data_IF_655893142433
#
_entry.id   IF_655893142433
#
_cell.length_a   1.000
_cell.length_b   1.000
_cell.length_c   1.000
_cell.angle_alpha   90.00
_cell.angle_beta   90.00
_cell.angle_gamma   90.00
#
_symmetry.space_group_name_H-M   'P 1'
#
loop_
_entity.id
_entity.type
_entity.pdbx_description
1 polymer ?
#
# COMPACT_ATOMS: atom_id res chain seq x y z
N UNK A 1 17.09 -74.76 9.29
CA UNK A 1 16.22 -74.28 8.82
C UNK A 1 15.93 -73.43 10.36
N UNK A 2 15.88 -71.66 9.75
CA UNK A 2 15.12 -70.47 10.23
C UNK A 2 14.89 -70.61 11.38
N UNK A 3 15.74 -70.34 12.24
CA UNK A 3 15.34 -69.57 13.99
C UNK A 3 16.42 -68.43 14.23
N UNK A 4 17.93 -68.03 13.54
CA UNK A 4 18.28 -67.37 15.06
C UNK A 4 18.69 -65.74 13.79
N UNK A 5 18.39 -65.40 12.77
CA UNK A 5 19.28 -64.67 11.99
C UNK A 5 18.24 -63.29 11.88
N UNK A 6 17.09 -62.99 13.14
CA UNK A 6 16.14 -61.84 12.80
C UNK A 6 16.62 -61.08 14.30
N UNK A 7 17.30 -61.00 15.47
CA UNK A 7 17.54 -60.56 16.19
C UNK A 7 18.44 -59.31 16.13
N UNK A 8 19.16 -59.35 15.01
CA UNK A 8 20.60 -58.68 15.09
C UNK A 8 20.55 -57.14 13.98
N UNK A 9 19.38 -56.61 13.74
CA UNK A 9 19.24 -55.71 13.10
C UNK A 9 19.06 -54.29 14.05
N UNK A 10 18.53 -54.35 15.21
CA UNK A 10 17.91 -54.04 16.21
C UNK A 10 18.53 -53.63 17.40
N UNK A 11 19.95 -53.08 17.51
CA UNK A 11 20.97 -52.23 18.42
C UNK A 11 22.11 -51.71 18.20
N UNK A 12 21.91 -50.71 17.11
CA UNK A 12 23.15 -49.78 17.09
C UNK A 12 22.72 -48.58 17.57
N UNK A 13 23.36 -48.18 18.26
CA UNK A 13 23.80 -46.94 18.99
C UNK A 13 23.30 -45.60 18.13
N UNK A 14 23.66 -45.76 16.82
CA UNK A 14 23.57 -44.43 16.25
C UNK A 14 21.95 -44.74 15.32
N UNK A 15 21.07 -45.86 14.65
CA UNK A 15 19.97 -46.07 14.95
C UNK A 15 19.41 -45.27 15.76
N UNK A 16 19.57 -45.65 17.15
CA UNK A 16 18.48 -45.54 18.55
C UNK A 16 18.82 -43.54 18.45
N UNK A 17 20.37 -43.24 18.32
CA UNK A 17 20.26 -41.45 18.30
C UNK A 17 19.63 -41.13 17.46
N UNK A 18 19.42 -41.80 15.92
CA UNK A 18 19.03 -41.02 15.04
C UNK A 18 17.38 -41.05 14.82
N UNK A 19 16.46 -42.41 15.41
CA UNK A 19 15.44 -42.31 15.47
C UNK A 19 15.10 -41.30 17.18
N UNK A 20 15.84 -41.22 18.04
CA UNK A 20 15.66 -39.91 19.14
C UNK A 20 15.78 -38.72 18.94
N UNK A 21 16.70 -38.63 17.99
CA UNK A 21 16.81 -36.54 16.61
C UNK A 21 15.50 -36.05 16.03
N UNK A 22 14.96 -37.30 15.45
CA UNK A 22 13.76 -37.56 14.63
C UNK A 22 12.91 -37.59 15.29
N UNK A 23 12.27 -38.04 16.56
CA UNK A 23 11.56 -37.57 17.36
C UNK A 23 11.69 -36.66 17.99
N UNK A 24 12.34 -35.69 18.16
CA UNK A 24 12.60 -34.71 19.00
C UNK A 24 12.17 -33.49 17.93
N UNK A 25 12.99 -33.51 16.85
CA UNK A 25 13.06 -33.07 15.68
C UNK A 25 11.40 -32.91 15.31
N UNK A 26 10.61 -33.88 15.68
CA UNK A 26 8.65 -34.62 15.01
C UNK A 26 8.17 -33.48 16.30
N UNK A 27 8.59 -33.63 17.37
CA UNK A 27 7.87 -32.81 18.38
C UNK A 27 8.20 -31.75 18.17
N UNK A 28 9.15 -31.44 18.07
CA UNK A 28 9.77 -29.52 18.36
C UNK A 28 8.57 -29.04 16.68
N UNK A 29 8.57 -29.44 15.79
CA UNK A 29 7.70 -29.17 14.62
C UNK A 29 6.52 -29.08 15.06
N UNK A 30 6.04 -30.10 15.56
CA UNK A 30 4.78 -30.33 16.65
C UNK A 30 4.00 -29.32 17.32
N UNK A 31 4.90 -28.77 18.00
CA UNK A 31 4.69 -28.03 19.24
C UNK A 31 4.91 -26.57 18.31
N UNK A 32 5.31 -26.13 17.21
CA UNK A 32 5.82 -24.93 16.73
C UNK A 32 4.06 -24.56 16.26
N UNK A 33 3.75 -26.15 14.85
CA UNK A 33 2.47 -26.06 14.46
C UNK A 33 1.44 -25.87 15.64
N UNK A 34 2.04 -26.04 16.82
CA UNK A 34 0.25 -25.83 17.79
C UNK A 34 0.41 -24.48 18.06
N UNK A 35 1.81 -23.91 18.54
CA UNK A 35 2.02 -23.01 19.50
C UNK A 35 1.58 -21.44 17.95
N UNK A 36 0.99 -21.78 16.24
CA UNK A 36 1.52 -21.27 15.83
C UNK A 36 -0.27 -21.00 15.44
N UNK A 37 -0.64 -22.27 15.37
CA UNK A 37 -2.25 -22.25 15.33
C UNK A 37 -2.86 -21.44 16.54
N UNK A 38 -2.33 -21.46 17.85
CA UNK A 38 -2.79 -21.43 18.78
C UNK A 38 -3.25 -19.83 19.01
N UNK A 39 -1.70 -19.19 18.48
CA UNK A 39 -1.48 -17.80 18.47
C UNK A 39 -2.60 -17.19 17.52
N UNK A 40 -3.05 -17.99 16.38
CA UNK A 40 -3.92 -17.39 14.86
C UNK A 40 -4.84 -17.36 15.69
N UNK A 41 -5.80 -18.43 16.05
CA UNK A 41 -6.46 -18.44 16.98
C UNK A 41 -7.02 -17.52 18.04
N UNK A 42 -6.11 -17.16 18.54
CA UNK A 42 -5.53 -16.06 19.64
C UNK A 42 -6.00 -14.71 19.24
N UNK A 43 -5.07 -14.52 18.13
CA UNK A 43 -5.01 -13.04 17.42
C UNK A 43 -6.53 -12.62 16.45
N UNK A 44 -7.09 -13.61 15.61
CA UNK A 44 -8.02 -13.61 14.55
C UNK A 44 -8.84 -15.01 14.93
N UNK A 45 -9.94 -14.24 14.41
CA UNK A 45 -11.09 -15.32 14.26
C UNK A 45 -11.86 -16.31 12.87
N UNK A 46 -12.55 -16.75 12.33
CA UNK A 46 -12.98 -16.92 11.32
C UNK A 46 -14.04 -16.66 10.92
N UNK A 47 -14.70 -16.06 9.72
CA UNK A 47 -15.68 -15.68 9.81
C UNK A 47 -16.36 -15.87 8.03
N UNK A 48 -16.87 -15.24 7.26
CA UNK A 48 -17.82 -15.96 6.21
C UNK A 48 -18.56 -14.44 5.84
N UNK A 49 -18.20 -13.93 5.62
CA UNK A 49 -18.95 -12.33 4.89
C UNK A 49 -18.46 -12.29 3.60
N UNK A 50 -19.66 -12.38 2.46
CA UNK A 50 -19.55 -11.75 1.17
C UNK A 50 -19.43 -10.38 0.84
N UNK A 51 -18.55 -9.75 0.25
CA UNK A 51 -18.34 -8.29 -0.67
C UNK A 51 -18.33 -8.36 -1.40
N UNK A 52 -18.52 -7.39 -2.14
CA UNK A 52 -18.13 -7.10 -3.27
C UNK A 52 -17.37 -5.72 -3.78
N UNK A 53 -16.58 -6.31 -4.79
CA UNK A 53 -15.89 -5.27 -5.35
C UNK A 53 -16.83 -4.50 -5.91
N UNK A 54 -16.91 -2.82 -5.76
CA UNK A 54 -17.29 -1.55 -6.20
C UNK A 54 -16.55 -0.94 -7.14
N UNK A 55 -15.02 -0.51 -7.03
CA UNK A 55 -14.53 -0.24 -8.14
C UNK A 55 -12.80 -0.44 -7.62
N UNK A 56 -12.17 -0.47 -8.47
CA UNK A 56 -10.51 -0.56 -8.53
C UNK A 56 -10.10 0.81 -8.75
N UNK A 57 -9.16 1.48 -8.30
CA UNK A 57 -8.54 2.52 -8.75
C UNK A 57 -6.76 2.36 -8.93
N UNK A 58 -6.03 2.80 -9.73
CA UNK A 58 -4.94 2.99 -10.25
C UNK A 58 -4.12 4.57 -9.58
N UNK A 59 -3.25 4.48 -8.95
CA UNK A 59 -2.18 5.93 -9.10
C UNK A 59 -0.52 5.71 -9.33
N UNK A 60 -0.73 5.80 -10.80
CA UNK A 60 0.71 5.68 -11.56
C UNK A 60 1.59 6.48 -10.75
N UNK A 61 1.22 8.32 -10.84
CA UNK A 61 2.11 8.97 -10.12
C UNK A 61 1.57 9.55 -8.38
N UNK A 62 2.60 9.34 -7.95
CA UNK A 62 1.89 9.41 -6.26
C UNK A 62 1.31 10.55 -6.06
N UNK A 63 -0.14 11.08 -5.50
CA UNK A 63 -0.19 12.04 -4.73
C UNK A 63 -1.03 12.96 -6.25
N UNK A 64 -1.39 12.45 -7.23
CA UNK A 64 -1.99 12.82 -8.35
C UNK A 64 -3.30 12.44 -7.80
N UNK A 65 -4.90 12.65 -8.91
CA UNK A 65 -5.93 11.95 -8.97
C UNK A 65 -5.93 10.64 -9.57
N UNK A 66 -6.85 9.66 -8.70
CA UNK A 66 -7.12 8.47 -9.22
C UNK A 66 -7.32 8.10 -10.87
N UNK A 67 -6.77 6.86 -11.57
CA UNK A 67 -7.49 6.43 -12.50
C UNK A 67 -8.79 5.55 -12.14
N UNK A 68 -9.68 5.45 -12.59
CA UNK A 68 -10.60 3.98 -12.37
C UNK A 68 -10.33 2.94 -13.31
N UNK A 69 -10.14 1.51 -12.74
CA UNK A 69 -10.11 0.49 -13.66
C UNK A 69 -11.12 -0.54 -13.65
N UNK A 70 -11.32 -0.84 -14.90
CA UNK A 70 -12.38 -2.64 -14.77
C UNK A 70 -11.39 -3.59 -13.95
N UNK A 71 -10.04 -4.00 -14.19
CA UNK A 71 -9.22 -4.91 -13.74
C UNK A 71 -8.27 -4.23 -13.28
N UNK A 72 -7.19 -5.01 -12.18
CA UNK A 72 -6.07 -4.74 -11.50
C UNK A 72 -5.10 -5.97 -11.90
N UNK A 73 -3.92 -5.88 -12.41
CA UNK A 73 -3.25 -7.24 -12.73
C UNK A 73 -2.29 -6.92 -11.25
N UNK A 74 -2.21 -7.74 -10.67
CA UNK A 74 -0.84 -8.11 -8.93
C UNK A 74 0.31 -7.98 -9.62
N UNK A 75 1.10 -7.27 -9.24
CA UNK A 75 2.36 -7.19 -8.96
C UNK A 75 3.22 -7.61 -7.93
N UNK A 76 4.33 -7.32 -7.64
CA UNK A 76 5.16 -7.94 -6.75
C UNK A 76 5.17 -6.75 -5.30
N UNK A 77 4.37 -5.38 -6.17
CA UNK A 77 4.35 -4.17 -5.01
C UNK A 77 2.66 -3.54 -4.51
N UNK A 78 1.98 -4.30 -5.56
CA UNK A 78 0.78 -3.79 -5.24
C UNK A 78 0.06 -3.77 -6.97
N UNK A 79 -0.56 -3.02 -7.66
CA UNK A 79 -1.00 -3.21 -8.81
C UNK A 79 -0.42 -3.34 -9.39
N UNK A 80 -0.19 -3.68 -10.89
CA UNK A 80 1.24 -3.43 -11.61
C UNK A 80 1.09 -1.84 -12.01
N UNK A 81 2.56 -0.97 -12.31
CA UNK A 81 2.32 0.33 -12.12
C UNK A 81 1.80 1.09 -11.72
N UNK A 82 1.34 0.77 -10.43
CA UNK A 82 1.11 1.87 -9.27
C UNK A 82 1.92 2.17 -8.61
N UNK A 83 2.21 3.80 -8.23
CA UNK A 83 2.23 4.61 -7.76
C UNK A 83 4.19 4.76 -8.00
N UNK A 84 4.29 4.20 -9.28
CA UNK A 84 5.44 3.65 -9.79
C UNK A 84 6.34 5.31 -10.42
N UNK A 85 5.78 6.58 -10.53
CA UNK A 85 6.11 7.98 -10.17
C UNK A 85 5.58 8.49 -9.07
N UNK A 86 6.84 9.54 -8.51
CA UNK A 86 5.92 10.67 -7.58
C UNK A 86 7.18 11.61 -7.93
N UNK A 87 6.25 12.86 -7.48
CA UNK A 87 6.75 14.18 -7.86
C UNK A 87 7.84 14.61 -6.70
N UNK A 88 9.10 15.09 -7.02
CA UNK A 88 10.04 15.92 -5.54
C UNK A 88 9.71 17.15 -6.15
N UNK A 89 10.03 17.80 -5.03
CA UNK A 89 10.10 19.06 -5.23
C UNK A 89 11.54 19.58 -4.50
N UNK A 90 12.34 20.26 -5.22
CA UNK A 90 13.56 20.30 -5.40
C UNK A 90 14.04 21.96 -4.24
N UNK A 91 14.92 21.29 -3.41
CA UNK A 91 15.29 22.78 -3.15
C UNK A 91 16.71 22.95 -3.05
N UNK A 92 17.35 23.78 -3.54
CA UNK A 92 18.85 24.57 -4.04
C UNK A 92 19.30 25.80 -2.36
N UNK A 93 20.83 24.88 -2.90
CA UNK A 93 21.54 26.47 -1.61
C UNK A 93 21.19 27.56 -3.06
N UNK A 94 20.94 28.17 -1.62
CA UNK A 94 21.11 30.08 -2.58
C UNK A 94 22.40 30.56 -3.42
N UNK A 95 23.47 30.26 -3.07
CA UNK A 95 24.83 30.63 -3.50
C UNK A 95 24.99 30.06 -4.55
N UNK A 96 24.98 28.72 -4.70
CA UNK A 96 25.35 27.84 -5.54
C UNK A 96 24.51 27.38 -6.21
N UNK A 97 23.41 27.59 -6.04
CA UNK A 97 22.20 26.73 -6.91
C UNK A 97 22.49 24.73 -6.82
N UNK A 98 23.24 24.44 -6.01
CA UNK A 98 23.06 22.69 -5.63
C UNK A 98 22.03 23.03 -5.46
N UNK A 99 21.36 21.43 -5.58
CA UNK A 99 20.36 20.74 -4.81
C UNK A 99 21.06 20.35 -3.73
N UNK A 100 19.95 20.70 -2.84
CA UNK A 100 20.53 20.56 -0.98
C UNK A 100 19.51 19.62 -0.61
N UNK A 101 18.19 19.11 -1.29
CA UNK A 101 17.14 18.39 -1.37
C UNK A 101 16.20 17.77 -1.96
N UNK A 102 16.14 16.60 -2.12
CA UNK A 102 14.70 16.02 -3.09
C UNK A 102 13.65 16.12 -2.21
N UNK A 103 12.14 16.84 -1.61
CA UNK A 103 11.38 17.20 -0.87
C UNK A 103 10.43 15.72 -1.66
N UNK A 104 10.78 14.38 -0.93
CA UNK A 104 8.69 13.85 -2.04
C UNK A 104 7.81 14.45 -1.58
N UNK A 105 6.82 14.93 -2.41
CA UNK A 105 5.82 15.76 -2.23
C UNK A 105 4.54 14.74 -1.90
N UNK A 106 3.95 15.04 -1.03
CA UNK A 106 2.29 14.57 -0.65
C UNK A 106 1.22 15.44 -0.52
N UNK A 107 -0.21 14.74 -1.39
CA UNK A 107 -1.11 15.29 -1.19
C UNK A 107 -1.58 15.78 -0.29
N UNK A 108 -1.15 15.19 0.82
CA UNK A 108 -1.88 15.80 2.32
C UNK A 108 -0.42 17.36 2.78
N UNK A 109 0.03 17.91 2.04
CA UNK A 109 1.10 19.17 2.38
C UNK A 109 0.72 19.85 1.05
N UNK A 110 0.49 19.23 -0.03
CA UNK A 110 0.39 20.07 -1.31
C UNK A 110 -0.80 19.39 -2.08
N UNK A 111 -2.39 19.90 -1.40
CA UNK A 111 -3.90 19.16 -1.93
C UNK A 111 -3.33 19.78 -3.53
N UNK A 112 -3.23 21.04 -4.27
CA UNK A 112 -3.00 21.11 -5.48
C UNK A 112 -2.54 20.16 -6.57
N UNK A 113 -1.84 19.04 -6.20
CA UNK A 113 -1.52 17.69 -6.87
C UNK A 113 -2.93 16.98 -7.18
N UNK A 114 -3.76 17.33 -6.70
CA UNK A 114 -5.05 16.75 -6.85
C UNK A 114 -5.59 17.17 -8.17
N UNK A 115 -5.01 18.47 -8.83
CA UNK A 115 -5.72 18.47 -10.31
C UNK A 115 -5.06 18.49 -11.15
N UNK A 116 -4.07 17.17 -10.96
CA UNK A 116 -3.49 16.60 -11.96
C UNK A 116 -4.33 15.32 -12.19
N UNK A 117 -5.10 14.77 -13.12
CA UNK A 117 -5.64 13.99 -13.77
C UNK A 117 -4.82 13.10 -14.65
N UNK A 118 -4.94 11.50 -14.27
CA UNK A 118 -3.99 10.96 -14.95
C UNK A 118 -5.33 10.08 -15.51
N UNK A 119 -4.89 9.57 -16.55
CA UNK A 119 -4.72 8.26 -17.78
C UNK A 119 -4.16 7.31 -18.64
N UNK A 120 -4.18 6.16 -18.06
CA UNK A 120 -3.19 5.27 -18.86
C UNK A 120 -4.12 5.30 -20.03
N UNK A 121 -3.02 4.96 -21.36
CA UNK A 121 -2.98 5.06 -22.45
C UNK A 121 -2.74 3.67 -23.16
N UNK A 122 -3.19 2.63 -23.95
CA UNK A 122 -2.53 1.18 -24.40
C UNK A 122 -1.98 1.73 -25.98
N UNK A 123 -1.49 1.97 -26.40
CA UNK A 123 -1.50 1.79 -28.31
C UNK A 123 -1.45 0.20 -28.99
N UNK A 124 -1.64 0.14 -30.60
CA UNK A 124 -1.46 -0.91 -30.78
C UNK A 124 -0.89 -1.84 -31.17
N UNK A 125 0.66 -1.35 -30.22
CA UNK A 125 1.69 -2.14 -30.21
C UNK A 125 1.98 -2.68 -28.44
N UNK A 126 0.71 -2.54 -27.67
CA UNK A 126 0.70 -2.81 -26.50
C UNK A 126 1.46 -2.13 -25.77
N UNK A 127 1.93 -0.82 -26.10
CA UNK A 127 2.71 0.49 -25.30
C UNK A 127 2.09 0.67 -24.33
N UNK A 128 2.33 1.21 -23.55
CA UNK A 128 1.34 1.98 -22.67
C UNK A 128 2.41 3.45 -21.96
N UNK A 129 1.35 4.23 -22.15
CA UNK A 129 1.93 5.55 -21.97
C UNK A 129 0.47 6.19 -20.92
N UNK A 130 1.32 7.03 -19.99
CA UNK A 130 0.77 7.66 -19.27
C UNK A 130 0.39 9.27 -19.64
N UNK A 131 -0.97 9.49 -19.48
CA UNK A 131 -1.07 11.24 -19.60
C UNK A 131 -1.95 11.66 -18.36
N UNK A 132 -1.14 12.85 -18.27
CA UNK A 132 -1.16 13.40 -17.18
C UNK A 132 -1.84 14.96 -17.85
N UNK A 133 -3.27 15.51 -17.04
CA UNK A 133 -3.98 16.25 -17.69
C UNK A 133 -4.30 17.65 -16.39
N UNK A 134 -3.57 18.53 -16.40
CA UNK A 134 -4.17 19.64 -15.78
C UNK A 134 -5.29 19.94 -15.18
N UNK A 135 -6.56 20.05 -14.63
CA UNK A 135 -7.64 20.43 -14.36
C UNK A 135 -8.12 21.80 -13.70
N UNK A 136 -7.64 22.47 -13.03
CA UNK A 136 -7.36 23.87 -12.55
C UNK A 136 -7.97 24.62 -13.31
N UNK A 137 -8.36 25.91 -12.60
CA UNK A 137 -9.00 27.20 -13.01
C UNK A 137 -8.82 27.52 -14.71
N UNK A 138 -7.49 27.26 -14.81
CA UNK A 138 -6.82 27.49 -16.14
C UNK A 138 -7.37 26.38 -17.22
N UNK A 139 -7.96 25.52 -16.70
CA UNK A 139 -8.16 24.19 -17.49
C UNK A 139 -9.76 23.67 -16.78
N UNK A 140 -10.40 23.93 -16.68
CA UNK A 140 -11.73 23.56 -15.74
C UNK A 140 -12.86 22.14 -16.12
N UNK A 141 -12.99 22.34 -17.32
CA UNK A 141 -13.40 21.69 -18.56
C UNK A 141 -12.41 21.07 -19.21
N UNK A 142 -11.73 20.27 -18.83
CA UNK A 142 -11.27 19.17 -20.17
C UNK A 142 -11.79 18.60 -20.98
N UNK A 143 -12.11 19.39 -22.33
CA UNK A 143 -12.96 18.31 -23.06
C UNK A 143 -13.04 16.99 -23.24
N UNK A 144 -11.50 16.01 -23.28
CA UNK A 144 -11.53 14.45 -23.07
C UNK A 144 -9.75 14.49 -22.06
N UNK A 145 -9.61 13.62 -21.46
CA UNK A 145 -8.55 13.00 -20.57
C UNK A 145 -7.64 12.26 -21.27
N UNK A 146 -8.04 11.83 -22.55
CA UNK A 146 -7.40 11.16 -23.73
C UNK A 146 -6.39 12.31 -23.76
N UNK A 147 -5.08 11.69 -24.80
CA UNK A 147 -4.14 12.91 -25.07
C UNK A 147 -4.10 13.33 -26.51
N UNK A 148 -4.73 14.77 -26.22
CA UNK A 148 -5.01 15.60 -27.70
C UNK A 148 -3.74 16.43 -28.04
N UNK A 149 -2.54 16.38 -27.15
CA UNK A 149 -1.73 17.30 -27.63
C UNK A 149 -1.96 18.78 -26.83
N UNK A 150 -3.01 19.01 -26.01
CA UNK A 150 -3.58 20.84 -24.98
C UNK A 150 -2.03 20.89 -24.66
N UNK A 151 -1.91 22.17 -24.39
CA UNK A 151 -0.92 22.69 -23.49
C UNK A 151 -1.13 22.28 -21.80
N UNK A 152 -2.68 22.04 -21.86
CA UNK A 152 -2.55 21.94 -20.37
C UNK A 152 -2.09 20.20 -20.08
N UNK A 153 -2.12 19.24 -21.44
CA UNK A 153 -1.44 17.76 -20.91
C UNK A 153 -0.11 17.87 -21.17
N UNK A 154 0.67 16.67 -20.24
CA UNK A 154 2.02 15.78 -20.88
C UNK A 154 1.31 14.43 -20.81
N UNK A 155 2.25 13.36 -22.06
CA UNK A 155 2.49 12.16 -22.11
C UNK A 155 3.80 12.13 -21.90
N UNK A 156 3.71 10.60 -21.43
CA UNK A 156 5.27 9.55 -21.53
C UNK A 156 4.94 8.30 -21.41
N UNK A 157 5.99 7.52 -21.35
CA UNK A 157 5.91 6.28 -21.21
C UNK A 157 5.42 6.10 -19.60
N UNK A 158 4.88 5.06 -19.44
CA UNK A 158 4.40 4.48 -18.48
C UNK A 158 5.96 3.66 -17.67
N UNK A 159 6.53 2.69 -19.13
CA UNK A 159 7.75 2.12 -18.43
C UNK A 159 8.83 3.01 -19.06
N UNK A 160 9.66 3.38 -18.84
CA UNK A 160 10.28 4.40 -19.91
C UNK A 160 11.79 3.65 -19.74
N UNK A 161 12.47 3.82 -20.71
CA UNK A 161 14.07 3.35 -20.55
C UNK A 161 15.27 4.06 -20.20
N UNK A 162 15.45 3.21 -18.29
CA UNK A 162 15.99 3.99 -17.07
C UNK A 162 17.79 4.02 -17.63
N UNK A 163 18.06 3.34 -18.53
CA UNK A 163 20.12 3.44 -18.66
C UNK A 163 20.37 4.95 -19.19
N UNK A 164 19.41 5.91 -19.62
CA UNK A 164 20.48 7.48 -19.63
C UNK A 164 19.55 8.73 -19.11
N UNK A 165 19.22 7.92 -17.49
CA UNK A 165 18.42 8.76 -17.10
C UNK A 165 19.01 9.08 -16.10
N UNK A 166 19.19 10.15 -15.37
CA UNK A 166 19.92 10.10 -13.68
C UNK A 166 19.47 9.71 -13.04
N UNK A 167 20.11 9.05 -12.17
CA UNK A 167 19.55 8.31 -11.11
C UNK A 167 20.09 8.64 -9.37
N UNK A 168 18.83 8.88 -9.01
CA UNK A 168 18.58 9.82 -7.45
C UNK A 168 18.08 8.77 -6.42
N UNK A 169 18.70 9.16 -5.28
CA UNK A 169 18.49 8.82 -4.08
C UNK A 169 17.31 9.05 -3.13
N UNK A 170 16.27 8.11 -2.95
CA UNK A 170 15.25 8.70 -1.90
C UNK A 170 15.09 8.12 -0.91
N UNK A 171 14.53 8.80 0.32
CA UNK A 171 13.93 8.05 1.64
C UNK A 171 12.96 8.20 1.75
N UNK A 172 11.52 7.91 1.82
CA UNK A 172 10.27 7.93 2.30
C UNK A 172 10.07 7.13 3.53
N UNK A 173 9.90 8.19 4.52
CA UNK A 173 9.43 7.48 5.74
C UNK A 173 10.37 6.52 6.40
N UNK A 174 11.75 6.61 6.13
CA UNK A 174 13.02 5.74 6.62
C UNK A 174 12.77 4.07 5.46
N UNK A 175 12.67 4.50 4.90
CA UNK A 175 12.50 2.88 4.07
C UNK A 175 12.97 3.92 2.07
N UNK A 176 14.69 3.64 2.16
CA UNK A 176 15.17 4.17 1.19
C UNK A 176 14.99 3.26 -0.48
N UNK A 177 15.38 3.72 -1.51
CA UNK A 177 15.00 3.67 -2.65
C UNK A 177 16.07 4.34 -3.94
N UNK A 178 16.79 3.79 -4.91
CA UNK A 178 16.86 4.64 -6.26
C UNK A 178 15.73 4.72 -6.82
N UNK A 179 15.87 6.05 -7.30
CA UNK A 179 14.79 6.00 -8.29
C UNK A 179 15.67 6.97 -9.86
N UNK A 180 15.07 7.14 -11.06
CA UNK A 180 15.43 8.04 -12.06
C UNK A 180 14.91 9.42 -12.42
N UNK A 181 15.57 10.30 -12.25
CA UNK A 181 15.11 11.44 -12.70
C UNK A 181 14.95 11.56 -14.05
N UNK A 182 13.26 11.54 -14.31
CA UNK A 182 12.38 11.79 -16.13
C UNK A 182 12.89 13.23 -17.04
N UNK A 183 13.65 13.94 -16.37
CA UNK A 183 14.34 14.59 -16.81
C UNK A 183 13.02 16.71 -17.16
N UNK A 184 14.51 17.54 -17.81
CA UNK A 184 13.53 18.92 -17.52
C UNK A 184 12.02 19.04 -18.16
N UNK A 185 12.23 18.04 -19.36
CA UNK A 185 11.28 18.36 -20.22
C UNK A 185 9.77 18.07 -20.11
N UNK A 186 9.77 16.86 -19.03
CA UNK A 186 8.47 16.56 -18.27
C UNK A 186 8.09 17.11 -16.72
N UNK A 187 9.63 17.61 -16.00
CA UNK A 187 9.19 18.06 -14.94
C UNK A 187 9.37 19.88 -15.34
N UNK A 188 9.24 20.36 -16.30
CA UNK A 188 8.91 21.93 -16.25
C UNK A 188 7.12 21.98 -16.41
N UNK A 189 6.27 20.73 -17.04
CA UNK A 189 4.69 20.61 -17.00
C UNK A 189 4.49 20.85 -15.52
N UNK A 190 4.87 19.87 -14.47
CA UNK A 190 4.67 20.16 -13.26
C UNK A 190 5.04 21.47 -12.36
N UNK A 191 6.09 21.72 -13.02
CA UNK A 191 6.81 23.37 -12.39
C UNK A 191 6.27 24.14 -12.54
N UNK A 192 5.61 24.22 -13.92
CA UNK A 192 4.70 25.41 -14.50
C UNK A 192 3.24 25.36 -13.54
N UNK A 193 2.58 24.17 -13.14
CA UNK A 193 1.56 24.25 -12.40
C UNK A 193 1.60 24.50 -10.85
N UNK A 194 2.77 23.79 -10.32
CA UNK A 194 2.68 24.09 -9.22
C UNK A 194 3.43 24.98 -8.11
N UNK A 195 3.95 25.75 -9.33
CA UNK A 195 4.77 27.66 -8.74
C UNK A 195 5.83 26.94 -8.30
N UNK A 196 6.50 25.62 -8.09
CA UNK A 196 7.77 25.86 -7.77
C UNK A 196 8.45 24.55 -8.68
N UNK A 197 9.87 24.53 -8.27
CA UNK A 197 10.80 23.73 -8.91
C UNK A 197 10.24 22.26 -8.53
N UNK A 198 10.05 20.91 -9.73
CA UNK A 198 9.44 19.91 -9.31
C UNK A 198 9.86 19.15 -9.95
N UNK A 199 10.80 17.89 -9.77
CA UNK A 199 11.12 17.18 -10.57
C UNK A 199 10.32 15.83 -10.60
N UNK A 200 9.63 14.94 -11.89
CA UNK A 200 9.17 13.72 -12.02
C UNK A 200 10.06 12.62 -11.48
N UNK A 201 10.09 11.59 -11.12
CA UNK A 201 10.81 10.78 -11.10
C UNK A 201 10.25 9.38 -11.12
N UNK A 202 10.90 8.28 -11.30
CA UNK A 202 10.18 6.54 -11.66
C UNK A 202 11.11 5.74 -11.22
N UNK A 203 10.49 4.87 -10.39
CA UNK A 203 11.16 3.95 -9.33
C UNK A 203 12.29 3.01 -10.46
N UNK A 204 11.03 2.75 -11.66
CA UNK A 204 11.83 1.79 -12.56
C UNK A 204 11.51 0.33 -12.03
N UNK A 205 12.20 -0.67 -11.56
CA UNK A 205 12.37 -1.95 -11.26
C UNK A 205 12.84 -2.37 -9.42
N UNK A 206 13.59 -1.06 -8.75
CA UNK A 206 13.80 -1.05 -7.54
C UNK A 206 12.38 -0.69 -6.77
N UNK A 207 12.42 -1.08 -5.25
CA UNK A 207 11.46 -1.08 -4.58
C UNK A 207 12.22 -0.81 -3.00
N UNK A 208 11.15 -0.55 -2.16
CA UNK A 208 11.60 -0.12 -0.91
C UNK A 208 10.60 -1.01 0.02
N UNK A 209 11.26 -1.30 1.18
CA UNK A 209 10.55 -2.02 2.28
C UNK A 209 9.86 -1.51 2.77
N UNK A 210 8.84 -2.58 3.57
CA UNK A 210 7.67 -2.09 4.29
C UNK A 210 8.10 -2.36 5.54
N UNK A 211 8.52 -1.29 6.15
CA UNK A 211 8.75 -1.26 7.42
C UNK A 211 7.29 -1.42 8.51
N UNK A 212 7.60 -1.93 10.09
CA UNK A 212 7.29 -2.03 11.10
C UNK A 212 6.18 -3.47 10.71
N UNK A 213 5.64 -4.00 11.74
CA UNK A 213 4.58 -5.18 11.70
C UNK A 213 3.23 -4.91 10.92
N UNK A 214 3.37 -3.48 10.06
CA UNK A 214 2.18 -3.84 9.00
C UNK A 214 2.19 -4.75 7.86
N UNK A 215 3.33 -5.12 7.41
CA UNK A 215 3.17 -6.22 6.34
C UNK A 215 3.46 -7.56 6.93
N UNK A 216 2.43 -8.52 6.55
CA UNK A 216 2.00 -9.68 7.24
C UNK A 216 3.45 -11.02 7.48
N UNK A 217 4.63 -10.54 5.93
CA UNK A 217 6.23 -11.21 6.34
C UNK A 217 7.06 -10.62 6.81
N UNK A 218 6.75 -9.31 7.26
CA UNK A 218 8.14 -8.41 7.70
C UNK A 218 8.66 -9.05 8.89
N UNK A 219 9.31 -8.95 9.39
CA UNK A 219 10.56 -9.74 10.80
C UNK A 219 9.95 -9.32 11.67
N UNK A 220 9.58 -8.01 12.01
CA UNK A 220 8.92 -7.01 13.31
C UNK A 220 7.36 -7.79 13.59
N UNK A 221 6.31 -8.15 12.28
CA UNK A 221 5.19 -9.30 12.11
C UNK A 221 5.74 -10.51 12.45
N UNK A 222 6.72 -11.20 11.64
CA UNK A 222 6.81 -12.43 12.45
C UNK A 222 7.21 -12.33 13.86
N UNK A 223 7.95 -11.60 14.33
CA UNK A 223 8.64 -11.94 15.77
C UNK A 223 7.28 -11.39 16.89
N UNK A 224 6.14 -10.69 16.28
CA UNK A 224 5.05 -10.91 17.22
C UNK A 224 4.38 -11.84 17.09
N UNK A 225 4.30 -12.43 16.15
CA UNK A 225 3.57 -13.91 15.92
C UNK A 225 3.93 -14.76 16.62
N UNK A 226 5.37 -15.14 16.62
CA UNK A 226 6.20 -15.89 16.67
C UNK A 226 7.42 -15.70 17.68
N UNK A 227 7.76 -15.07 18.94
CA UNK A 227 8.53 -14.51 19.75
C UNK A 227 9.68 -15.36 20.45
N UNK A 228 9.22 -16.79 19.85
CA UNK A 228 9.67 -17.93 20.84
C UNK A 228 10.72 -18.42 19.78
N UNK A 229 10.25 -18.86 18.47
CA UNK A 229 11.18 -18.51 17.20
C UNK A 229 11.59 -17.91 16.83
N UNK A 230 11.47 -16.49 16.61
CA UNK A 230 11.96 -15.36 16.07
C UNK A 230 13.45 -15.39 16.13
N UNK A 231 14.42 -15.39 17.10
CA UNK A 231 15.72 -15.60 17.57
C UNK A 231 16.20 -16.74 16.47
N UNK A 232 15.66 -17.57 16.59
CA UNK A 232 16.17 -19.18 15.55
C UNK A 232 15.97 -18.75 14.24
N UNK A 233 14.87 -18.49 13.62
CA UNK A 233 14.86 -17.97 12.41
C UNK A 233 15.74 -17.10 11.76
N UNK A 234 16.94 -15.94 12.20
CA UNK A 234 18.16 -15.65 12.05
C UNK A 234 18.54 -16.94 11.56
N UNK A 235 18.85 -17.86 11.91
CA UNK A 235 19.97 -18.78 11.22
C UNK A 235 18.87 -19.78 10.15
N UNK A 236 17.95 -19.99 10.20
CA UNK A 236 17.51 -19.96 8.43
C UNK A 236 18.42 -19.76 7.43
N UNK A 237 18.29 -20.42 6.43
CA UNK A 237 18.61 -19.84 5.50
C UNK A 237 17.40 -19.09 4.26
N UNK A 238 18.05 -18.19 3.43
CA UNK A 238 17.53 -16.77 3.14
C UNK A 238 15.95 -17.16 2.10
N UNK A 239 16.50 -18.49 1.57
CA UNK A 239 15.06 -19.47 0.77
C UNK A 239 14.24 -20.25 1.72
N UNK A 240 14.48 -20.14 3.20
CA UNK A 240 13.40 -20.88 3.98
C UNK A 240 12.71 -19.84 5.00
N UNK A 241 12.89 -18.21 4.91
CA UNK A 241 12.61 -17.09 4.99
C UNK A 241 11.30 -16.93 4.44
N UNK A 242 10.12 -16.44 4.39
CA UNK A 242 9.22 -15.10 3.70
C UNK A 242 10.19 -14.57 3.53
N UNK A 243 9.77 -13.85 2.25
CA UNK A 243 10.27 -12.33 1.64
C UNK A 243 9.67 -10.96 2.27
N UNK A 244 9.85 -10.34 2.93
CA UNK A 244 9.56 -9.23 3.21
C UNK A 244 8.60 -8.74 2.10
N UNK A 245 7.49 -8.21 2.60
CA UNK A 245 6.52 -7.14 1.73
C UNK A 245 7.75 -5.88 0.67
N UNK A 246 7.66 -5.86 -0.21
CA UNK A 246 8.56 -4.54 -0.79
C UNK A 246 7.05 -3.53 -1.33
N UNK A 247 7.00 -2.01 -1.85
CA UNK A 247 6.22 -1.25 -2.15
C UNK A 247 7.09 -0.53 -3.15
N UNK A 248 6.45 0.15 -4.04
CA UNK A 248 7.36 1.48 -4.18
C UNK A 248 6.81 2.66 -3.82
N UNK A 249 6.68 3.62 -4.72
CA UNK A 249 6.02 5.53 -3.80
C UNK A 249 4.49 4.93 -3.06
N UNK A 250 4.08 4.06 -2.67
CA UNK A 250 2.85 3.74 -1.55
C UNK A 250 3.37 4.47 -0.31
N UNK A 251 3.14 4.84 0.29
CA UNK A 251 3.12 5.62 2.08
C UNK A 251 3.39 4.16 2.77
N UNK A 252 2.83 3.18 2.97
CA UNK A 252 2.48 2.19 4.17
C UNK A 252 2.49 0.53 2.79
N UNK A 253 1.46 0.43 2.73
CA UNK A 253 1.12 -0.95 2.02
C UNK A 253 0.80 -0.82 0.43
N UNK A 254 0.99 -2.23 -0.02
CA UNK A 254 0.51 -2.42 -1.30
C UNK A 254 -0.60 -1.89 -1.69
N UNK A 255 -1.70 -2.11 -1.20
CA UNK A 255 -3.08 -1.42 -1.66
C UNK A 255 -3.75 -0.90 -0.17
N UNK A 256 -4.56 0.05 -0.85
CA UNK A 256 -5.82 0.78 0.46
C UNK A 256 -7.01 -0.12 -0.12
N UNK A 257 -7.58 -0.63 0.96
CA UNK A 257 -8.86 -1.21 0.93
C UNK A 257 -9.99 0.10 1.46
N UNK A 258 -11.04 0.31 1.56
CA UNK A 258 -11.81 0.96 1.99
C UNK A 258 -13.18 0.33 1.73
N UNK A 259 -14.68 1.11 2.29
CA UNK A 259 -15.63 0.26 2.49
C UNK A 259 -16.89 1.35 2.17
N UNK A 260 -17.64 1.40 1.27
CA UNK A 260 -19.23 2.30 0.85
C UNK A 260 -19.85 2.50 2.62
N UNK A 261 -19.53 1.53 3.16
CA UNK A 261 -20.01 1.42 4.89
C UNK A 261 -19.64 3.07 5.75
N UNK A 262 -18.63 2.59 5.26
CA UNK A 262 -17.36 3.79 5.86
C UNK A 262 -17.63 5.33 5.70
N UNK A 263 -17.89 5.21 3.92
CA UNK A 263 -18.10 6.38 3.62
C UNK A 263 -19.11 6.75 4.06
N UNK A 264 -20.01 6.19 3.82
CA UNK A 264 -21.60 6.59 3.95
C UNK A 264 -21.88 7.11 5.28
N UNK A 265 -21.38 6.61 6.52
CA UNK A 265 -21.20 7.32 7.56
C UNK A 265 -20.42 8.45 7.88
N UNK A 266 -18.99 8.46 6.79
CA UNK A 266 -18.30 9.47 6.57
C UNK A 266 -19.22 10.71 6.63
N UNK A 267 -19.82 10.78 5.02
CA UNK A 267 -20.88 11.17 4.36
C UNK A 267 -22.31 11.68 5.49
N UNK A 268 -22.74 10.88 6.49
CA UNK A 268 -23.53 11.15 7.68
C UNK A 268 -23.23 12.39 8.33
N UNK A 269 -21.76 12.24 8.51
CA UNK A 269 -21.33 13.51 9.28
C UNK A 269 -21.85 14.97 8.72
N UNK A 270 -21.29 14.97 7.43
CA UNK A 270 -20.85 16.37 6.61
C UNK A 270 -22.94 16.76 6.86
N UNK A 271 -22.81 17.83 6.26
CA UNK A 271 -24.04 18.68 5.89
C UNK A 271 -24.92 18.27 5.05
N UNK A 272 -26.61 18.77 5.57
CA UNK A 272 -26.89 17.75 4.79
C UNK A 272 -27.07 18.05 2.86
N UNK A 273 -27.12 16.71 2.02
CA UNK A 273 -27.38 16.87 0.69
C UNK A 273 -25.49 16.78 -0.01
N UNK A 274 -24.54 16.83 1.29
CA UNK A 274 -23.01 16.68 0.91
C UNK A 274 -22.48 15.14 1.01
N UNK A 275 -21.96 14.57 -0.17
CA UNK A 275 -21.48 13.10 0.09
C UNK A 275 -20.15 13.21 0.37
N UNK A 276 -19.50 12.34 0.87
CA UNK A 276 -17.89 12.24 1.35
C UNK A 276 -17.56 11.09 -0.39
N UNK A 277 -17.02 12.08 -1.24
CA UNK A 277 -16.34 11.96 -2.54
C UNK A 277 -15.32 11.04 -2.06
N UNK A 278 -15.19 9.46 -2.22
CA UNK A 278 -14.83 8.28 -1.31
C UNK A 278 -12.90 7.97 -2.04
N UNK A 279 -13.13 8.83 -3.35
CA UNK A 279 -11.51 8.52 -3.87
C UNK A 279 -10.88 9.82 -3.17
N UNK A 280 -11.25 10.59 -2.04
CA UNK A 280 -10.53 11.90 -1.32
C UNK A 280 -9.50 10.92 -0.54
N UNK A 281 -9.79 9.26 -0.33
CA UNK A 281 -9.42 8.81 0.35
C UNK A 281 -8.10 7.96 0.15
N UNK A 282 -8.05 7.77 -1.45
CA UNK A 282 -7.11 7.67 -2.16
C UNK A 282 -6.85 5.70 -2.37
N UNK A 283 -8.19 5.00 -2.49
CA UNK A 283 -8.21 3.55 -2.29
C UNK A 283 -7.59 2.49 -3.49
N UNK A 284 -6.86 1.98 -3.52
CA UNK A 284 -6.84 0.88 -4.55
C UNK A 284 -8.26 -0.17 -4.51
N UNK A 285 -8.92 -0.07 -3.93
CA UNK A 285 -9.96 -1.24 -3.33
C UNK A 285 -10.95 -0.47 -2.72
N UNK A 286 -12.49 -0.26 -3.64
CA UNK A 286 -13.40 0.09 -2.54
C UNK A 286 -14.80 -1.33 -2.44
N UNK A 287 -14.89 -1.79 -1.36
CA UNK A 287 -16.11 -2.88 -1.55
C UNK A 287 -17.14 -2.03 -1.05
N UNK A 288 -18.50 -3.36 -0.74
CA UNK A 288 -19.48 -3.22 0.05
C UNK A 288 -19.78 -4.61 0.32
N UNK A 289 -20.71 -4.32 1.07
CA UNK A 289 -21.29 -5.35 1.80
C UNK A 289 -20.89 -5.53 3.36
N UNK A 290 -20.01 -4.75 3.69
CA UNK A 290 -19.35 -4.98 4.85
C UNK A 290 -20.41 -4.92 6.30
N UNK A 291 -20.90 -5.98 7.41
CA UNK A 291 -21.51 -5.57 8.51
C UNK A 291 -21.81 -4.57 8.84
N UNK A 292 -20.71 -3.92 9.41
CA UNK A 292 -21.13 -2.47 9.89
C UNK A 292 -19.99 -1.08 9.30
N UNK A 293 -20.57 0.03 9.81
CA UNK A 293 -18.86 0.92 9.01
C UNK A 293 -18.07 1.03 10.13
N UNK A 294 -16.84 1.06 9.42
CA UNK A 294 -15.60 0.71 10.10
C UNK A 294 -15.19 -0.65 10.54
N UNK A 295 -15.71 -1.73 10.55
CA UNK A 295 -15.58 -2.91 10.28
C UNK A 295 -14.32 -3.58 9.53
N UNK A 296 -13.97 -2.90 8.42
CA UNK A 296 -12.63 -3.21 7.54
C UNK A 296 -10.79 -2.81 9.05
N UNK A 297 -11.57 -2.41 9.93
CA UNK A 297 -10.98 -1.76 11.33
C UNK A 297 -9.82 -3.19 11.85
N UNK A 298 -10.92 -4.07 11.96
CA UNK A 298 -10.14 -5.80 11.92
C UNK A 298 -10.38 -6.46 10.86
N UNK A 299 -10.49 -6.21 9.91
CA UNK A 299 -10.16 -7.46 8.80
C UNK A 299 -8.96 -8.07 8.90
N UNK A 300 -8.95 -9.47 8.58
CA UNK A 300 -7.42 -10.04 8.66
C UNK A 300 -7.25 -10.67 7.34
N UNK A 301 -7.96 -11.43 6.39
CA UNK A 301 -7.75 -12.14 5.11
C UNK A 301 -9.50 -11.76 4.38
N UNK A 302 -8.99 -11.50 3.28
CA UNK A 302 -9.84 -11.41 1.99
C UNK A 302 -9.08 -12.50 0.80
N UNK A 303 -10.73 -13.31 0.51
CA UNK A 303 -10.56 -14.40 -0.30
C UNK A 303 -11.00 -14.64 -1.91
N UNK A 304 -10.64 -14.04 -3.07
CA UNK A 304 -10.99 -13.71 -4.48
C UNK A 304 -11.51 -15.33 -4.80
N UNK A 305 -12.48 -15.29 -5.67
CA UNK A 305 -12.70 -16.02 -6.50
C UNK A 305 -11.82 -17.47 -7.26
N UNK A 306 -10.57 -16.55 -7.63
CA UNK A 306 -9.68 -17.20 -8.06
C UNK A 306 -8.11 -17.81 -7.05
N UNK A 307 -8.59 -17.77 -5.90
CA UNK A 307 -8.12 -18.17 -4.89
C UNK A 307 -6.60 -17.31 -4.26
N UNK A 308 -6.64 -16.15 -4.64
CA UNK A 308 -5.97 -15.21 -4.58
C UNK A 308 -6.43 -14.98 -2.54
N UNK A 309 -5.51 -14.39 -2.13
CA UNK A 309 -5.24 -14.56 -0.85
C UNK A 309 -4.73 -12.83 -0.39
N UNK A 310 -5.44 -12.04 0.16
CA UNK A 310 -5.47 -10.53 0.54
C UNK A 310 -5.09 -10.77 2.18
N UNK A 311 -4.20 -10.50 2.30
CA UNK A 311 -3.55 -10.33 4.06
C UNK A 311 -3.66 -8.43 4.64
N UNK A 312 -4.70 -8.46 5.68
CA UNK A 312 -4.82 -7.53 5.99
C UNK A 312 -3.49 -7.01 6.72
N UNK A 313 -3.30 -5.89 7.50
CA UNK A 313 -2.31 -5.37 7.96
C UNK A 313 -2.61 -3.81 8.69
N UNK A 314 -1.86 -3.13 8.86
CA UNK A 314 -1.81 -1.82 9.51
C UNK A 314 -3.21 -1.06 8.87
N UNK A 315 -3.61 -0.21 10.12
CA UNK A 315 -4.65 0.51 9.20
C UNK A 315 -4.24 2.22 8.92
N UNK A 316 -5.21 2.88 7.96
CA UNK A 316 -4.50 3.90 7.11
C UNK A 316 -4.96 5.38 8.26
N UNK A 317 -3.85 5.65 8.86
CA UNK A 317 -4.32 7.24 9.50
C UNK A 317 -4.30 8.12 8.45
N UNK A 318 -5.23 9.34 8.59
CA UNK A 318 -5.65 9.94 7.07
C UNK A 318 -4.49 11.51 7.90
N UNK A 319 -4.52 11.54 6.65
CA UNK A 319 -3.85 13.24 6.60
C UNK A 319 -4.81 13.96 5.96
N UNK A 320 -4.21 15.66 6.04
CA UNK A 320 -5.27 16.55 5.33
C UNK A 320 -5.72 16.18 3.99
N UNK A 321 -5.37 15.46 3.05
CA UNK A 321 -5.47 15.14 1.61
C UNK A 321 -6.95 15.22 2.04
N UNK A 322 -7.43 14.68 2.64
CA UNK A 322 -9.11 14.01 2.74
C UNK A 322 -10.15 15.47 2.66
N UNK A 323 -9.30 16.87 2.77
CA UNK A 323 -10.17 18.22 3.03
C UNK A 323 -10.19 18.75 1.80
N UNK A 324 -9.89 18.18 0.66
CA UNK A 324 -9.50 19.05 -0.57
C UNK A 324 -10.55 19.29 -1.55
N UNK A 325 -10.75 20.50 -1.64
CA UNK A 325 -11.49 20.50 -2.63
C UNK A 325 -10.93 20.12 -4.61
N UNK A 326 -11.61 19.16 -4.97
CA UNK A 326 -11.06 18.88 -6.60
C UNK A 326 -11.59 20.07 -7.08
N UNK A 327 -12.17 20.85 -7.20
CA UNK A 327 -12.20 21.97 -8.21
C UNK A 327 -11.06 22.96 -8.13
N UNK A 328 -10.54 23.13 -6.35
CA UNK A 328 -9.54 24.53 -6.39
C UNK A 328 -8.55 23.88 -6.02
N UNK A 329 -8.13 23.22 -5.75
CA UNK A 329 -6.70 21.97 -5.16
C UNK A 329 -6.49 22.65 -3.83
N UNK A 330 -7.35 23.10 -3.37
CA UNK A 330 -7.15 23.74 -1.82
C UNK A 330 -7.82 23.48 -1.16
N UNK A 331 -7.59 23.49 0.52
CA UNK A 331 -8.65 23.12 1.41
C UNK A 331 -10.08 23.13 1.12
N UNK A 332 -11.14 22.78 0.87
CA UNK A 332 -12.59 23.17 0.60
C UNK A 332 -13.36 24.32 1.69
N UNK A 333 -13.73 25.02 1.44
CA UNK A 333 -14.10 26.21 2.62
C UNK A 333 -15.19 25.88 3.28
N UNK A 334 -16.46 24.61 2.42
CA UNK A 334 -17.74 24.34 3.58
C UNK A 334 -16.85 23.00 4.10
N UNK A 335 -18.32 22.12 4.77
CA UNK A 335 -18.05 21.34 5.67
C UNK A 335 -17.06 20.17 5.58
N UNK A 336 -16.59 19.66 3.73
CA UNK A 336 -15.96 18.99 3.29
C UNK A 336 -14.45 19.16 4.30
N UNK A 337 -14.56 20.41 4.10
CA UNK A 337 -13.06 21.02 4.58
C UNK A 337 -13.18 20.48 6.03
N UNK A 338 -13.77 20.46 7.32
CA UNK A 338 -13.96 19.97 8.29
C UNK A 338 -14.01 18.24 8.71
N UNK A 339 -14.00 17.61 7.48
CA UNK A 339 -14.26 16.43 7.75
C UNK A 339 -12.75 15.30 8.02
N UNK A 340 -11.74 16.17 8.17
CA UNK A 340 -10.74 15.38 9.12
C UNK A 340 -10.81 15.71 10.10
N UNK A 341 -11.46 16.59 11.00
CA UNK A 341 -12.22 17.43 12.23
C UNK A 341 -12.99 16.79 12.98
N UNK A 342 -13.58 16.01 11.92
CA UNK A 342 -15.34 15.56 12.04
C UNK A 342 -14.76 13.86 12.74
N UNK A 343 -13.79 13.49 11.48
CA UNK A 343 -13.55 12.34 11.66
C UNK A 343 -12.35 11.86 13.20
N UNK A 344 -11.62 12.75 13.45
CA UNK A 344 -10.97 13.05 14.54
C UNK A 344 -11.29 13.29 15.95
N UNK A 345 -12.69 13.33 16.23
CA UNK A 345 -13.00 13.38 17.18
C UNK A 345 -13.37 11.87 17.83
N UNK A 346 -13.06 10.55 17.08
CA UNK A 346 -13.75 9.25 17.27
C UNK A 346 -12.90 8.34 16.94
N UNK A 347 -12.08 8.60 15.67
CA UNK A 347 -11.46 8.11 14.73
C UNK A 347 -9.97 7.95 15.00
N UNK A 348 -9.33 8.54 16.26
CA UNK A 348 -7.88 8.29 16.20
C UNK A 348 -8.49 6.98 17.58
N UNK A 349 -8.39 6.20 16.67
CA UNK A 349 -8.25 4.89 17.33
C UNK A 349 -7.39 3.74 16.89
N UNK A 350 -5.96 4.22 16.64
CA UNK A 350 -4.86 3.61 16.70
C UNK A 350 -4.15 4.02 17.96
N UNK A 351 -3.71 3.15 18.59
CA UNK A 351 -2.77 3.32 19.64
C UNK A 351 -1.38 3.51 19.73
N UNK A 352 -1.35 3.07 18.30
CA UNK A 352 0.62 3.70 17.84
C UNK A 352 0.46 4.58 16.84
N UNK A 353 -0.82 5.83 16.13
CA UNK A 353 -0.73 7.00 15.86
C UNK A 353 -1.74 7.33 16.74
N UNK A 354 -1.48 8.51 17.63
CA UNK A 354 -2.91 9.01 18.24
C UNK A 354 -2.90 10.55 17.47
N UNK A 355 -2.37 10.64 16.43
CA UNK A 355 -2.58 12.44 15.74
C UNK A 355 -3.77 12.63 15.04
N UNK A 356 -3.48 11.42 14.31
CA UNK A 356 -4.77 11.34 13.01
C UNK A 356 -5.94 10.54 13.16
N UNK A 357 -7.31 10.66 12.72
CA UNK A 357 -8.07 9.78 12.47
C UNK A 357 -7.70 8.81 11.55
N UNK A 358 -8.44 8.12 11.41
CA UNK A 358 -8.15 5.75 10.70
C UNK A 358 -9.39 6.03 9.94
N UNK A 359 -9.06 5.92 8.65
CA UNK A 359 -10.19 5.52 7.50
C UNK A 359 -9.29 3.96 6.30
N UNK A 360 -10.17 3.06 6.62
CA UNK A 360 -9.55 2.30 5.31
C UNK A 360 -8.18 1.03 6.17
N UNK A 361 -8.16 0.27 5.38
CA UNK A 361 -6.76 -0.81 5.97
C UNK A 361 -5.78 -1.22 4.90
N UNK A 362 -4.66 -1.08 4.92
CA UNK A 362 -3.35 -1.74 4.59
C UNK A 362 -3.81 -3.30 4.19
N UNK A 363 -3.66 -3.25 2.47
CA UNK A 363 -3.40 -4.69 2.60
C UNK A 363 -1.91 -5.44 1.18
N UNK A 364 -1.90 -6.91 1.40
CA UNK A 364 -0.84 -7.68 0.63
C UNK A 364 -1.48 -8.38 -0.09
N UNK A 365 -0.53 -8.79 -0.86
CA UNK A 365 -0.98 -10.07 -1.76
C UNK A 365 0.27 -10.83 -1.37
N UNK A 366 0.53 -12.30 -1.55
CA UNK A 366 1.71 -12.81 -2.21
C UNK A 366 2.17 -12.66 -3.64
N UNK A 367 3.82 -13.13 -3.40
CA UNK A 367 4.12 -13.11 -4.26
C UNK A 367 4.16 -14.37 -5.27
N UNK A 368 3.73 -15.27 -5.30
CA UNK A 368 2.64 -16.43 -5.96
C UNK A 368 1.54 -15.96 -7.29
N UNK A 369 0.94 -14.49 -6.27
CA UNK A 369 -0.27 -13.96 -7.23
C UNK A 369 0.30 -13.02 -8.08
N UNK A 370 1.03 -13.22 -7.90
CA UNK A 370 2.03 -12.16 -9.13
C UNK A 370 1.71 -12.75 -10.21
N UNK A 371 1.01 -11.63 -11.48
CA UNK A 371 0.48 -11.73 -12.27
C UNK A 371 -1.11 -12.59 -12.58
N UNK A 372 -1.82 -12.60 -11.57
CA UNK A 372 -2.94 -12.51 -11.81
C UNK A 372 -4.19 -11.47 -11.74
N UNK A 373 -5.18 -11.73 -11.89
CA UNK A 373 -6.15 -10.25 -11.98
C UNK A 373 -7.13 -9.64 -11.14
N UNK A 374 -7.31 -9.24 -10.27
CA UNK A 374 -8.89 -9.42 -9.64
C UNK A 374 -9.65 -7.91 -10.11
N UNK A 375 -10.88 -7.73 -10.62
CA UNK A 375 -11.96 -7.00 -11.29
C UNK A 375 -12.82 -6.18 -10.34
N UNK A 376 -13.32 -5.27 -10.95
CA UNK A 376 -14.22 -4.55 -10.40
C UNK A 376 -15.97 -5.75 -10.62
N UNK A 377 -16.55 -5.49 -9.55
CA UNK A 377 -17.61 -6.60 -9.65
C UNK A 377 -17.41 -8.15 -9.09
N UNK A 378 -16.22 -8.25 -8.46
CA UNK A 378 -16.36 -9.72 -8.29
C UNK A 378 -16.37 -9.35 -6.63
N UNK A 379 -17.48 -10.99 -6.18
CA UNK A 379 -17.91 -11.01 -5.38
C UNK A 379 -16.31 -11.99 -4.07
N UNK A 380 -15.94 -11.22 -3.45
CA UNK A 380 -15.13 -12.01 -2.44
C UNK A 380 -15.40 -12.02 -1.43
N UNK A 381 -14.67 -12.72 -0.56
CA UNK A 381 -15.40 -13.47 0.77
C UNK A 381 -14.05 -12.51 1.70
N UNK A 382 -14.64 -12.50 3.06
CA UNK A 382 -13.87 -11.97 4.47
C UNK A 382 -13.71 -13.16 5.01
N UNK A 383 -12.75 -14.12 5.34
CA UNK A 383 -12.60 -15.28 5.98
C UNK A 383 -11.89 -14.92 7.10
N UNK A 384 -11.42 -13.89 7.66
CA UNK A 384 -11.01 -13.63 8.88
C UNK A 384 -11.21 -11.96 9.48
N UNK A 385 -11.17 -12.34 10.93
CA UNK A 385 -11.08 -10.76 11.28
C UNK A 385 -9.81 -11.10 12.24
N UNK A 386 -9.44 -9.76 12.83
CA UNK A 386 -8.44 -9.72 13.84
C UNK A 386 -9.76 -9.53 15.32
N UNK A 387 -8.88 -9.98 16.41
CA UNK A 387 -10.34 -9.47 17.34
C UNK A 387 -10.08 -8.45 17.83
N UNK A 388 -8.85 -7.60 17.82
CA UNK A 388 -7.76 -6.75 17.97
C UNK A 388 -7.90 -5.62 17.15
N UNK A 389 -7.90 -4.22 16.60
CA UNK A 389 -7.03 -3.16 16.17
C UNK A 389 -5.79 -3.30 15.74
N UNK A 390 -4.94 -3.61 14.98
CA UNK A 390 -3.22 -3.31 14.79
C UNK A 390 -3.04 -2.52 15.40
N UNK A 391 -1.73 -2.04 15.75
CA UNK A 391 -1.17 -1.24 15.97
C UNK A 391 -0.05 -0.66 15.38
N UNK A 392 0.20 0.35 14.59
CA UNK A 392 0.94 1.43 13.93
C UNK A 392 2.43 1.28 14.99
N UNK A 393 3.66 0.77 14.26
CA UNK A 393 4.61 0.64 14.40
C UNK A 393 5.63 0.56 13.66
N UNK A 394 5.66 1.77 12.71
CA UNK A 394 6.48 2.16 11.63
C UNK A 394 7.06 3.13 11.89
N UNK A 395 8.94 2.46 11.87
CA UNK A 395 9.44 3.61 12.41
C UNK A 395 9.92 4.92 12.34
N UNK A 396 8.88 5.94 11.93
CA UNK A 396 9.40 7.38 11.54
C UNK A 396 10.06 8.13 12.25
N UNK A 397 10.65 9.32 11.52
CA UNK A 397 11.72 10.29 12.59
C UNK A 397 11.13 10.83 13.14
N UNK A 398 11.79 11.49 14.34
CA UNK A 398 11.00 12.54 14.91
C UNK A 398 10.53 13.90 14.41
N UNK A 399 11.45 14.56 12.92
CA UNK A 399 10.58 15.17 12.12
C UNK A 399 9.55 14.85 11.81
N UNK A 400 9.72 13.52 10.97
CA UNK A 400 8.11 12.95 10.59
C UNK A 400 7.08 13.26 11.60
N UNK A 401 7.08 12.95 12.44
CA UNK A 401 5.87 12.70 13.44
C UNK A 401 5.76 14.36 14.26
N UNK A 402 6.46 14.99 14.09
CA UNK A 402 6.51 16.76 14.17
C UNK A 402 5.54 17.28 13.56
N UNK A 403 6.27 16.88 12.06
CA UNK A 403 5.49 17.32 11.21
C UNK A 403 3.57 17.52 10.76
N UNK A 404 3.00 16.08 11.51
CA UNK A 404 2.38 15.73 12.14
C UNK A 404 1.29 15.70 13.23
N UNK A 405 1.97 16.18 14.13
CA UNK A 405 1.54 16.75 15.41
C UNK A 405 0.22 18.27 15.19
#
# INVERSE_FOLDING_TARGET
MASSQLSSVVSHPQVLQWTAISAAATLGLGLLAYDLQKKKAEMSEECNVKLKIEALYHYPVKGLGGCKIEAGKIGPQGFEDDRSFCLQKIHRDADTHQITQWETMYSGFHLQMILFKQKVEVENDGEKYLTVTRVGPENPTPEQLDYTGSEHQIRFSLRPEVKALEKVHLDLHGSATDAFDMGEDISAFFTKYLGFETHLVYIGTNSRVVLGSGAPSSPLAIAKRSPYTAPLRRLLPSFLTPQTETITFQDIGQYLVVTKESNDEVSSRLDEGVEMEITKFRPNIIVSGSPEPYDEDYWAQLVFPSGIKMEFGGTCWRCQAITVDYKTGKKAEGDEGMVWKKLAKDRRVDKGWKYGPVFGKYSYTSLKDTGKEIRAGDEVVLTRRNKERPIFDWPLSKAIVAAFK
#
